data_IF_559251545086
#
_entry.id   IF_559251545086
#
_cell.length_a   1.000
_cell.length_b   1.000
_cell.length_c   1.000
_cell.angle_alpha   90.00
_cell.angle_beta   90.00
_cell.angle_gamma   90.00
#
_symmetry.space_group_name_H-M   'P 1'
#
loop_
_entity.id
_entity.type
_entity.pdbx_description
1 polymer ?
#
# COMPACT_ATOMS: atom_id res chain seq x y z
N UNK A 1 -6.74 3.23 1.73
CA UNK A 1 -6.13 2.17 1.76
C UNK A 1 -6.39 1.34 3.04
N UNK A 2 -6.91 -0.37 3.12
CA UNK A 2 -7.21 -1.08 4.38
C UNK A 2 -5.97 -1.00 4.88
N UNK A 3 -6.01 -1.41 5.92
CA UNK A 3 -4.86 -1.76 7.15
C UNK A 3 -5.16 -2.81 7.98
N UNK A 4 -4.75 -3.86 7.97
CA UNK A 4 -4.78 -5.06 9.04
C UNK A 4 -3.82 -4.36 10.27
N UNK A 5 -5.06 -4.05 11.52
CA UNK A 5 -4.53 -4.05 12.84
C UNK A 5 -4.43 -5.51 13.41
N UNK A 6 -3.91 -6.16 14.31
CA UNK A 6 -3.91 -7.50 14.82
C UNK A 6 -5.13 -8.65 14.61
N UNK A 7 -6.06 -7.91 14.61
CA UNK A 7 -7.09 -8.67 13.79
C UNK A 7 -9.12 -7.72 13.39
N UNK A 8 -8.41 -6.87 13.30
CA UNK A 8 -9.40 -6.14 12.49
C UNK A 8 -8.66 -5.29 11.15
N UNK A 9 -9.90 -4.76 10.05
CA UNK A 9 -9.24 -4.08 8.86
C UNK A 9 -9.67 -2.68 9.10
N UNK A 10 -9.22 -1.54 9.16
CA UNK A 10 -9.38 -0.57 8.98
C UNK A 10 -9.15 0.43 7.53
N UNK A 11 -10.42 0.98 7.15
CA UNK A 11 -10.18 2.06 6.21
C UNK A 11 -9.65 3.55 6.88
N UNK A 12 -8.22 3.70 6.16
CA UNK A 12 -7.22 4.32 6.98
C UNK A 12 -6.92 5.69 4.87
N UNK A 13 -6.49 6.56 5.61
CA UNK A 13 -6.12 7.72 4.46
C UNK A 13 -4.69 8.34 4.50
N UNK A 14 -4.45 8.78 3.69
CA UNK A 14 -3.04 9.07 2.99
C UNK A 14 -2.51 10.60 3.66
N UNK A 15 -3.53 11.00 4.23
CA UNK A 15 -3.98 12.58 5.29
C UNK A 15 -3.50 11.99 6.51
N UNK A 16 -3.32 11.04 6.89
CA UNK A 16 -3.69 10.61 8.25
C UNK A 16 -2.53 9.41 8.48
N UNK A 17 -2.18 8.49 7.44
CA UNK A 17 -1.32 7.69 7.97
C UNK A 17 -0.09 7.63 6.46
N UNK A 18 1.07 7.93 6.71
CA UNK A 18 2.01 7.52 5.93
C UNK A 18 2.19 6.51 4.57
N UNK A 19 1.24 6.22 4.03
CA UNK A 19 1.34 5.30 3.28
C UNK A 19 2.74 4.75 2.03
N UNK A 20 3.97 5.46 2.42
CA UNK A 20 5.11 5.25 1.76
C UNK A 20 5.97 4.09 2.98
N UNK A 21 5.88 4.75 4.25
CA UNK A 21 6.14 3.72 5.35
C UNK A 21 5.54 2.80 6.11
N UNK A 22 3.97 2.87 6.36
CA UNK A 22 3.22 2.33 7.42
C UNK A 22 2.99 1.02 6.65
N UNK A 23 3.56 0.01 7.26
CA UNK A 23 3.21 -1.73 7.17
C UNK A 23 1.95 -1.58 7.36
N UNK A 24 1.40 -3.12 6.51
CA UNK A 24 0.18 -3.56 6.66
C UNK A 24 -1.19 -3.10 6.14
N UNK A 25 -0.63 -1.84 5.10
CA UNK A 25 -1.47 -1.67 3.99
C UNK A 25 -1.85 -2.69 2.91
N UNK A 26 -2.96 -2.11 2.43
CA UNK A 26 -3.48 -3.15 1.37
C UNK A 26 -4.51 -2.53 0.37
N UNK A 27 -4.11 -2.49 -0.50
CA UNK A 27 -4.80 -1.81 -1.76
C UNK A 27 -5.37 -0.16 -1.26
N UNK A 28 -5.27 0.25 -2.79
CA UNK A 28 -5.36 1.62 -3.04
C UNK A 28 -6.46 1.78 -3.96
N UNK A 29 -7.66 2.59 -2.88
CA UNK A 29 -9.10 2.62 -3.28
C UNK A 29 -9.17 4.04 -3.26
N UNK A 30 -10.18 4.46 -4.44
CA UNK A 30 -10.30 5.97 -4.54
C UNK A 30 -11.13 6.74 -3.49
N UNK A 31 -11.86 5.51 -3.21
CA UNK A 31 -12.42 6.50 -1.36
C UNK A 31 -12.70 5.25 -0.85
N UNK A 32 -13.49 5.53 0.66
CA UNK A 32 -13.82 4.57 1.42
C UNK A 32 -14.68 4.02 1.04
N UNK A 33 -15.79 4.19 0.19
CA UNK A 33 -16.88 3.06 -0.24
C UNK A 33 -15.95 1.85 -1.12
N UNK A 34 -15.50 1.90 -2.22
CA UNK A 34 -14.36 1.40 -3.01
C UNK A 34 -13.58 0.39 -2.35
N UNK A 35 -12.71 0.61 -0.73
CA UNK A 35 -12.05 0.09 0.33
C UNK A 35 -13.33 -0.89 1.03
N UNK A 36 -14.40 -0.33 1.32
CA UNK A 36 -15.28 -1.44 1.86
C UNK A 36 -15.50 -1.93 1.18
N UNK A 37 -15.94 -1.73 -0.24
CA UNK A 37 -16.66 -3.43 -1.32
C UNK A 37 -15.80 -4.06 -1.68
N UNK A 38 -14.53 -3.68 -1.92
CA UNK A 38 -13.33 -4.47 -1.62
C UNK A 38 -12.86 -5.89 -0.56
N UNK A 39 -13.20 -5.17 0.87
CA UNK A 39 -13.41 -6.01 1.97
C UNK A 39 -14.54 -6.64 1.98
N UNK A 40 -15.21 -6.34 1.21
CA UNK A 40 -17.01 -6.89 1.52
C UNK A 40 -16.99 -8.39 0.07
N UNK A 41 -15.98 -7.97 -0.87
CA UNK A 41 -15.77 -8.97 -2.02
C UNK A 41 -14.68 -10.25 -1.43
N UNK A 42 -13.74 -9.65 -1.17
CA UNK A 42 -12.92 -10.74 0.20
C UNK A 42 -13.52 -11.78 0.51
N UNK A 43 -14.15 -11.06 2.00
CA UNK A 43 -14.95 -11.89 2.61
C UNK A 43 -16.14 -12.67 1.87
N UNK A 44 -17.12 -12.16 1.12
CA UNK A 44 -17.70 -13.60 0.10
C UNK A 44 -17.06 -14.30 -0.29
N UNK A 45 -15.78 -14.17 -1.46
CA UNK A 45 -15.24 -15.32 -1.74
C UNK A 45 -14.72 -16.37 -0.63
N UNK A 46 -13.73 -15.80 0.54
CA UNK A 46 -13.07 -16.18 1.61
C UNK A 46 -14.52 -16.83 3.06
N UNK A 47 -15.49 -16.49 2.59
CA UNK A 47 -16.65 -16.92 3.34
C UNK A 47 -16.07 -16.64 4.87
N UNK A 48 -15.38 -15.18 4.64
CA UNK A 48 -15.20 -14.39 6.08
C UNK A 48 -16.69 -13.81 6.80
N UNK A 49 -16.06 -13.61 8.16
CA UNK A 49 -17.48 -13.03 8.94
C UNK A 49 -17.18 -11.85 8.82
N UNK A 50 -17.94 -10.95 8.52
CA UNK A 50 -18.32 -9.44 8.39
C UNK A 50 -18.35 -9.04 9.84
N UNK A 51 -18.76 -9.73 10.70
CA UNK A 51 -18.85 -9.44 12.60
C UNK A 51 -17.30 -8.59 13.10
N UNK A 52 -16.48 -9.99 12.17
CA UNK A 52 -15.17 -10.18 12.45
C UNK A 52 -14.15 -9.14 11.93
N UNK A 53 -14.69 -8.91 10.43
CA UNK A 53 -14.12 -7.91 10.55
C UNK A 53 -14.39 -6.18 10.25
N UNK A 54 -15.09 -6.14 11.16
CA UNK A 54 -15.97 -4.74 11.81
C UNK A 54 -16.46 -4.08 10.20
N UNK A 55 -17.33 -5.23 9.66
CA UNK A 55 -18.45 -4.62 8.57
C UNK A 55 -19.80 -4.49 9.11
N UNK A 56 -20.10 -5.31 9.74
CA UNK A 56 -21.25 -5.10 10.51
C UNK A 56 -21.22 -5.48 12.31
N UNK A 57 -21.97 -4.79 12.97
CA UNK A 57 -21.81 -5.39 14.31
C UNK A 57 -22.33 -7.07 14.82
N UNK A 58 -21.01 -7.19 15.88
CA UNK A 58 -21.34 -8.71 15.81
C UNK A 58 -21.78 -9.09 17.42
N UNK A 59 -22.80 -9.90 17.93
CA UNK A 59 -23.16 -10.02 19.38
C UNK A 59 -22.07 -12.01 19.36
N UNK A 60 -21.58 -11.57 20.57
CA UNK A 60 -20.87 -12.88 21.11
C UNK A 60 -21.09 -13.82 21.24
N UNK A 61 -20.49 -14.72 21.01
CA UNK A 61 -20.68 -16.30 21.12
C UNK A 61 -22.16 -16.92 19.93
N UNK A 62 -22.80 -15.65 18.96
CA UNK A 62 -23.89 -16.38 18.22
C UNK A 62 -23.16 -15.71 16.58
N UNK A 63 -23.82 -16.88 16.04
CA UNK A 63 -23.94 -17.01 14.00
C UNK A 63 -24.34 -15.90 13.75
N UNK A 64 -23.80 -15.35 12.86
CA UNK A 64 -23.78 -14.10 12.03
C UNK A 64 -24.82 -14.66 11.22
N UNK A 65 -25.74 -14.28 10.56
CA UNK A 65 -26.87 -14.49 9.20
C UNK A 65 -26.28 -14.79 8.72
N UNK A 66 -25.08 -14.53 7.96
CA UNK A 66 -23.94 -15.30 7.09
C UNK A 66 -23.70 -16.74 6.67
N UNK A 67 -23.73 -16.60 8.24
CA UNK A 67 -23.18 -18.71 8.21
C UNK A 67 -24.54 -19.55 8.34
N UNK A 68 -25.25 -18.74 8.84
CA UNK A 68 -27.06 -19.79 8.04
C UNK A 68 -26.76 -19.96 6.86
N UNK A 69 -26.55 -19.21 5.89
CA UNK A 69 -26.20 -18.73 4.48
C UNK A 69 -25.26 -19.54 3.65
N UNK A 70 -24.12 -19.93 4.81
CA UNK A 70 -22.94 -20.71 3.98
C UNK A 70 -21.99 -19.69 3.71
N UNK A 71 -22.64 -18.80 3.72
CA UNK A 71 -20.92 -17.29 3.20
C UNK A 71 -20.03 -16.67 4.89
N UNK A 72 -20.30 -17.58 5.31
CA UNK A 72 -19.30 -17.49 6.98
C UNK A 72 -18.75 -19.21 7.26
N UNK A 73 -17.32 -18.78 7.61
CA UNK A 73 -17.62 -20.54 7.94
C UNK A 73 -17.79 -20.62 9.24
N UNK A 74 -18.09 -19.52 9.84
CA UNK A 74 -18.47 -19.99 11.07
C UNK A 74 -17.63 -19.24 12.41
N UNK A 75 -16.61 -18.50 12.11
CA UNK A 75 -15.55 -18.43 13.44
C UNK A 75 -16.57 -17.46 14.19
N UNK A 76 -17.46 -16.18 13.98
CA UNK A 76 -18.07 -15.82 14.74
C UNK A 76 -18.66 -16.76 16.20
N UNK A 77 -18.69 -18.09 16.20
CA UNK A 77 -20.12 -19.19 16.41
C UNK A 77 -19.09 -20.35 17.04
N UNK A 78 -17.92 -20.55 16.54
CA UNK A 78 -16.92 -21.59 17.11
C UNK A 78 -17.10 -22.72 16.11
N UNK A 79 -17.44 -22.37 14.95
CA UNK A 79 -17.22 -23.84 13.86
C UNK A 79 -16.22 -23.94 13.33
N UNK A 80 -15.54 -22.55 12.98
CA UNK A 80 -14.02 -22.32 12.38
C UNK A 80 -13.58 -21.75 13.88
N UNK A 81 -11.77 -21.92 13.45
CA UNK A 81 -11.03 -21.06 14.44
C UNK A 81 -10.98 -19.68 14.15
N UNK A 82 -10.79 -18.89 14.93
CA UNK A 82 -10.39 -17.58 14.70
C UNK A 82 -9.01 -17.20 14.10
N UNK A 83 -8.29 -18.05 14.18
CA UNK A 83 -7.09 -17.94 13.98
C UNK A 83 -7.12 -18.70 12.03
N UNK A 84 -7.88 -19.59 11.92
CA UNK A 84 -8.57 -20.20 10.49
C UNK A 84 -8.50 -18.94 9.28
N UNK A 85 -9.86 -18.16 10.12
CA UNK A 85 -10.60 -16.90 9.74
C UNK A 85 -9.18 -16.26 9.50
N UNK A 86 -8.27 -15.75 10.29
CA UNK A 86 -7.66 -14.23 10.28
C UNK A 86 -6.61 -15.10 8.72
N UNK A 87 -5.78 -16.32 9.16
CA UNK A 87 -5.16 -16.60 8.25
C UNK A 87 -5.62 -16.46 6.82
N UNK A 88 -6.63 -16.68 6.37
CA UNK A 88 -7.49 -16.98 4.82
C UNK A 88 -7.81 -15.29 4.34
N UNK A 89 -7.80 -14.41 5.74
CA UNK A 89 -8.07 -12.78 5.65
C UNK A 89 -6.73 -12.40 5.29
N UNK A 90 -5.55 -12.54 5.86
CA UNK A 90 -4.16 -12.10 5.77
C UNK A 90 -3.84 -12.51 4.31
N UNK A 91 -4.15 -14.20 3.80
CA UNK A 91 -3.37 -14.08 2.63
C UNK A 91 -4.37 -14.22 1.34
N UNK A 92 -5.52 -13.34 1.27
CA UNK A 92 -6.28 -12.86 0.66
C UNK A 92 -5.92 -11.08 0.62
N UNK A 93 -5.80 -10.77 1.31
CA UNK A 93 -5.03 -9.18 1.77
C UNK A 93 -3.55 -9.09 1.18
N UNK A 94 -2.87 -10.24 1.01
CA UNK A 94 -1.26 -10.49 0.64
C UNK A 94 -1.75 -10.16 -0.86
N UNK A 95 -2.34 -10.58 -1.73
CA UNK A 95 -2.23 -9.87 -3.08
C UNK A 95 -2.57 -8.31 -3.71
N UNK A 96 -2.87 -7.38 -2.73
CA UNK A 96 -3.40 -6.02 -2.51
C UNK A 96 -2.20 -5.60 -1.79
N UNK A 97 -1.44 -5.84 -1.55
CA UNK A 97 0.04 -5.16 -0.75
C UNK A 97 0.32 -4.09 -1.26
N UNK A 98 0.32 -2.83 -0.72
CA UNK A 98 1.13 -1.70 -1.24
C UNK A 98 2.41 -1.82 -0.68
N UNK A 99 3.49 -1.69 -1.37
CA UNK A 99 4.71 -1.98 -1.38
C UNK A 99 5.48 -0.62 -0.36
N UNK A 100 5.42 -0.56 0.89
CA UNK A 100 6.50 0.66 1.27
C UNK A 100 7.86 0.89 0.33
N UNK A 101 7.93 2.34 0.84
CA UNK A 101 9.16 2.83 -0.39
C UNK A 101 10.44 2.08 0.41
N UNK A 102 11.05 1.27 -0.78
CA UNK A 102 12.22 0.78 0.00
C UNK A 102 13.59 1.37 0.40
N UNK A 103 13.50 2.33 -0.70
CA UNK A 103 15.08 3.19 0.05
C UNK A 103 15.14 4.28 0.92
N UNK A 104 16.00 4.89 1.43
CA UNK A 104 16.46 5.07 2.53
C UNK A 104 15.85 7.37 2.47
N UNK A 105 15.89 7.44 0.85
CA UNK A 105 15.89 9.22 0.87
C UNK A 105 14.85 8.82 -1.10
N UNK A 106 14.89 10.28 -1.31
CA UNK A 106 14.68 10.08 -2.74
C UNK A 106 15.60 9.21 -3.87
N UNK A 107 15.42 8.90 -4.71
CA UNK A 107 16.07 8.09 -5.40
C UNK A 107 15.88 8.77 -7.35
N UNK A 108 16.90 8.51 -7.98
CA UNK A 108 16.62 9.17 -9.61
C UNK A 108 16.57 7.64 -10.04
N UNK A 109 15.44 7.79 -11.24
CA UNK A 109 15.64 6.63 -12.30
C UNK A 109 15.83 7.28 -13.29
N UNK A 110 16.61 6.32 -14.45
CA UNK A 110 17.65 7.19 -15.48
C UNK A 110 16.70 6.67 -16.62
N UNK A 111 16.14 6.81 -17.32
CA UNK A 111 15.29 7.01 -19.00
C UNK A 111 16.25 7.40 -19.83
N UNK A 112 17.46 6.21 -20.53
CA UNK A 112 17.98 6.38 -21.72
C UNK A 112 17.27 6.56 -23.25
N UNK A 113 17.18 6.96 -23.77
CA UNK A 113 17.02 7.39 -25.34
C UNK A 113 18.69 7.67 -26.21
N UNK A 114 18.67 7.14 -27.35
CA UNK A 114 19.69 7.67 -28.13
C UNK A 114 19.96 9.10 -28.43
N UNK A 115 18.99 10.12 -27.83
CA UNK A 115 19.36 11.46 -28.30
C UNK A 115 19.09 12.51 -27.00
N UNK A 116 19.33 11.39 -25.60
CA UNK A 116 19.01 11.81 -24.53
C UNK A 116 18.52 11.09 -23.44
N UNK A 117 19.38 11.41 -22.21
CA UNK A 117 19.16 10.92 -20.74
C UNK A 117 18.50 11.98 -20.29
N UNK A 118 17.55 11.61 -19.19
CA UNK A 118 16.81 11.82 -18.35
C UNK A 118 17.49 11.08 -16.80
N UNK A 119 16.87 11.57 -15.74
CA UNK A 119 16.96 11.17 -14.49
C UNK A 119 15.49 12.03 -14.03
N UNK A 120 14.58 10.90 -13.51
CA UNK A 120 13.32 11.21 -13.11
C UNK A 120 13.48 11.15 -11.44
N UNK A 121 13.04 12.28 -10.37
CA UNK A 121 13.44 11.95 -9.02
C UNK A 121 11.89 11.97 -8.57
N UNK A 122 12.11 10.59 -7.92
CA UNK A 122 10.80 10.71 -7.03
C UNK A 122 11.20 10.29 -5.95
N UNK A 123 10.45 10.29 -4.88
CA UNK A 123 10.37 10.23 -3.25
C UNK A 123 9.30 9.94 -2.86
N UNK A 124 9.11 8.52 -1.97
CA UNK A 124 7.96 8.18 -1.71
C UNK A 124 6.84 8.36 -2.14
N UNK A 125 7.06 7.47 -3.46
CA UNK A 125 6.16 7.55 -4.55
C UNK A 125 5.12 8.38 -5.71
N UNK A 126 6.34 9.76 -5.09
CA UNK A 126 5.85 10.92 -5.45
C UNK A 126 6.93 11.45 -6.67
N UNK A 127 6.75 11.66 -7.82
CA UNK A 127 7.31 12.18 -9.00
C UNK A 127 7.84 13.65 -8.39
N UNK A 128 8.94 13.38 -8.45
CA UNK A 128 9.21 15.40 -8.08
C UNK A 128 9.54 16.25 -9.27
N UNK A 129 10.27 15.44 -10.47
CA UNK A 129 10.45 16.37 -11.73
C UNK A 129 11.44 15.43 -12.56
N UNK A 130 11.76 15.94 -13.64
CA UNK A 130 12.97 15.40 -14.23
C UNK A 130 14.12 16.62 -14.54
N UNK A 131 15.29 16.11 -14.39
CA UNK A 131 17.14 16.61 -14.64
C UNK A 131 17.77 16.14 -15.76
N UNK A 132 18.58 16.53 -16.37
CA UNK A 132 19.11 15.99 -17.18
C UNK A 132 20.66 15.61 -16.34
N UNK A 133 21.00 15.81 -15.56
CA UNK A 133 21.97 15.34 -14.92
C UNK A 133 21.97 15.34 -13.23
N UNK A 134 22.54 14.52 -12.84
CA UNK A 134 22.27 14.46 -11.36
C UNK A 134 22.59 15.16 -10.40
N UNK A 135 23.50 16.20 -10.87
CA UNK A 135 23.54 17.58 -10.38
C UNK A 135 23.36 18.06 -9.81
N UNK A 136 22.16 18.31 -10.63
CA UNK A 136 20.90 19.23 -10.80
C UNK A 136 19.35 18.62 -9.34
N UNK A 137 19.91 17.43 -8.96
CA UNK A 137 18.32 16.64 -8.28
C UNK A 137 18.56 16.94 -7.60
N UNK A 138 18.71 17.31 -6.58
CA UNK A 138 19.41 18.31 -5.67
C UNK A 138 17.91 19.38 -5.30
N UNK A 139 17.68 20.44 -6.61
CA UNK A 139 17.23 21.22 -6.61
C UNK A 139 15.73 20.80 -6.68
N UNK A 140 15.37 19.72 -6.88
CA UNK A 140 13.83 19.06 -6.80
C UNK A 140 13.15 18.27 -5.08
N UNK A 141 14.44 18.39 -4.52
CA UNK A 141 13.97 17.97 -3.04
C UNK A 141 13.95 19.14 -2.05
N UNK A 142 12.68 19.43 -1.99
CA UNK A 142 12.16 20.72 -1.38
C UNK A 142 11.50 20.43 -0.48
N UNK A 143 10.19 19.80 -0.36
CA UNK A 143 9.23 18.98 0.83
C UNK A 143 9.36 17.91 1.13
N UNK A 144 8.92 17.42 2.37
CA UNK A 144 8.65 15.90 2.40
C UNK A 144 7.08 15.20 1.51
N UNK A 145 7.63 14.66 0.33
CA UNK A 145 6.68 13.89 -0.37
C UNK A 145 5.54 13.16 -0.08
N UNK A 146 4.15 13.86 0.18
CA UNK A 146 3.46 13.21 0.69
C UNK A 146 3.02 12.25 -0.54
N UNK A 147 2.42 11.05 -0.03
CA UNK A 147 1.61 9.80 -0.73
C UNK A 147 0.71 10.02 -2.08
N UNK A 148 1.69 9.90 -3.42
CA UNK A 148 0.64 10.27 -4.31
C UNK A 148 0.05 8.83 -5.02
N UNK A 149 -1.36 8.49 -4.75
CA UNK A 149 -2.19 7.39 -5.30
C UNK A 149 -1.91 6.91 -6.70
N UNK A 150 -2.32 7.99 -7.36
CA UNK A 150 -1.54 7.96 -9.07
C UNK A 150 0.11 7.42 -9.37
N UNK A 151 0.62 8.35 -8.73
CA UNK A 151 2.16 8.15 -8.82
C UNK A 151 2.50 7.08 -8.37
N UNK A 152 2.21 5.96 -7.41
CA UNK A 152 2.36 5.00 -6.60
C UNK A 152 2.00 3.69 -8.01
N UNK A 153 0.53 3.79 -8.22
CA UNK A 153 0.36 3.03 -9.61
C UNK A 153 1.53 3.09 -10.82
N UNK A 154 1.49 4.19 -11.49
CA UNK A 154 2.45 3.93 -12.31
C UNK A 154 4.17 3.86 -11.68
N UNK A 155 4.54 4.34 -10.67
CA UNK A 155 5.91 3.94 -10.31
C UNK A 155 6.72 2.84 -10.12
N UNK A 156 5.83 1.98 -9.15
CA UNK A 156 5.47 0.92 -8.61
C UNK A 156 6.45 -0.13 -9.50
N UNK A 157 5.68 -0.29 -11.10
CA UNK A 157 6.23 -1.37 -11.67
C UNK A 157 7.20 -1.19 -11.89
N UNK A 158 7.92 0.19 -12.94
CA UNK A 158 9.15 0.57 -13.49
C UNK A 158 10.49 0.52 -12.21
N UNK A 159 9.95 0.67 -10.88
CA UNK A 159 10.95 1.28 -10.31
C UNK A 159 11.20 -0.44 -9.20
N UNK A 160 10.20 -1.51 -9.27
CA UNK A 160 10.83 -2.72 -8.80
C UNK A 160 11.07 -3.76 -9.61
N UNK A 161 10.81 -3.29 -10.69
CA UNK A 161 10.96 -4.07 -11.82
C UNK A 161 12.83 -4.65 -12.57
N UNK A 162 13.48 -3.76 -11.96
CA UNK A 162 14.80 -3.95 -12.27
C UNK A 162 15.42 -3.59 -13.84
N UNK A 163 14.20 -2.68 -14.28
CA UNK A 163 14.69 -2.53 -15.83
C UNK A 163 15.25 -1.46 -16.25
N UNK A 164 15.11 -0.89 -15.03
CA UNK A 164 16.10 0.61 -14.83
C UNK A 164 16.44 0.87 -14.04
N UNK A 165 18.16 1.70 -14.30
CA UNK A 165 18.95 1.94 -13.72
C UNK A 165 18.29 3.20 -12.70
N UNK A 166 18.78 2.70 -10.91
CA UNK A 166 17.57 3.45 -9.77
C UNK A 166 19.03 4.08 -8.88
N UNK A 167 19.52 4.99 -8.81
CA UNK A 167 19.94 6.13 -7.86
C UNK A 167 19.95 6.20 -6.90
N UNK A 168 20.30 5.73 -5.89
CA UNK A 168 19.74 6.74 -4.42
C UNK A 168 20.45 8.21 -4.21
N UNK A 169 19.47 9.09 -3.94
CA UNK A 169 19.85 10.29 -3.73
C UNK A 169 20.34 10.16 -2.21
N UNK A 170 21.45 10.39 -1.87
CA UNK A 170 22.34 10.83 -0.28
C UNK A 170 21.98 12.02 0.29
N UNK A 171 20.78 12.52 1.47
CA UNK A 171 20.80 14.23 1.69
C UNK A 171 22.56 13.99 2.36
N UNK A 172 22.78 13.37 2.63
CA UNK A 172 24.24 14.08 3.44
C UNK A 172 25.33 14.35 2.35
N UNK A 173 25.47 13.70 0.99
CA UNK A 173 26.59 14.03 -0.17
C UNK A 173 26.72 15.40 -0.28
N UNK A 174 26.06 16.63 -0.01
CA UNK A 174 25.36 17.68 -0.71
C UNK A 174 26.65 18.92 -0.10
N UNK A 175 27.75 18.37 0.71
CA UNK A 175 28.55 18.76 1.54
C UNK A 175 30.10 19.29 1.26
N UNK A 176 30.58 18.33 -0.09
CA UNK A 176 31.74 17.75 -0.44
C UNK A 176 32.31 18.74 -1.49
N UNK A 177 31.45 19.40 -2.53
CA UNK A 177 31.50 20.44 -3.18
C UNK A 177 31.74 21.65 -2.68
N UNK A 178 32.62 21.96 -2.48
CA UNK A 178 33.12 23.79 -1.91
C UNK A 178 34.23 23.97 -1.74
#
# INVERSE_FOLDING_TARGET
ALQLNEKRVDVVYAKEVDFSRAPNLFGLFANRRAALQALQSIADEQKLCYGLLGLEPLSRGRACFRSALKRCAGACCGKESHEEHALRLRQSLERLRVVCWPWQGAVALKEQHPEMTQYHIIQNWLWLGAVNSLEDATTLIRTPAGFDHDGYKILCKPLLSGNYEITELDPANDQRAS
#
